data_IF_398543421939
#
_entry.id   IF_398543421939
#
_cell.length_a   1.000
_cell.length_b   1.000
_cell.length_c   1.000
_cell.angle_alpha   90.00
_cell.angle_beta   90.00
_cell.angle_gamma   90.00
#
_symmetry.space_group_name_H-M   'P 1'
#
loop_
_entity.id
_entity.type
_entity.pdbx_description
1 polymer ?
#
# COMPACT_ATOMS: atom_id res chain seq x y z
N UNK A 1 14.19 8.99 -17.31
CA UNK A 1 15.01 9.51 -16.37
C UNK A 1 14.39 10.59 -15.96
N UNK A 2 14.09 11.44 -15.37
CA UNK A 2 13.51 13.00 -15.09
C UNK A 2 14.74 13.95 -14.03
N UNK A 3 15.00 14.81 -14.25
CA UNK A 3 15.60 15.55 -13.16
C UNK A 3 15.46 17.04 -13.42
N UNK A 4 15.27 18.18 -12.74
CA UNK A 4 14.91 18.85 -12.85
C UNK A 4 15.52 20.02 -12.00
N UNK A 5 16.78 19.23 -11.06
CA UNK A 5 16.99 19.88 -9.91
C UNK A 5 16.11 20.22 -8.70
N UNK A 6 14.93 19.91 -8.68
CA UNK A 6 13.96 19.75 -7.55
C UNK A 6 13.74 18.12 -7.41
N UNK A 7 12.91 17.67 -8.15
CA UNK A 7 12.70 15.79 -8.46
C UNK A 7 13.59 15.11 -9.34
N UNK A 8 14.22 13.76 -8.58
CA UNK A 8 14.36 12.89 -9.28
C UNK A 8 13.58 12.18 -9.51
N UNK A 9 13.87 11.45 -10.73
CA UNK A 9 12.90 10.19 -11.08
C UNK A 9 13.78 8.94 -12.12
N UNK A 10 13.64 7.72 -11.12
CA UNK A 10 15.08 7.22 -11.34
C UNK A 10 14.54 5.69 -11.40
N UNK A 11 15.05 5.10 -12.61
CA UNK A 11 15.04 3.61 -12.34
C UNK A 11 16.14 2.95 -11.67
N UNK A 12 15.26 2.03 -10.73
CA UNK A 12 16.76 1.14 -9.71
C UNK A 12 16.84 0.33 -10.90
N UNK A 13 17.93 -0.64 -10.02
CA UNK A 13 18.75 -2.20 -10.59
C UNK A 13 17.88 -3.11 -9.20
N UNK A 14 16.70 -4.18 -9.17
CA UNK A 14 16.46 -4.86 -8.41
C UNK A 14 15.84 -6.35 -8.74
N UNK A 15 16.47 -6.69 -7.88
CA UNK A 15 16.04 -8.28 -8.39
C UNK A 15 15.05 -8.73 -8.05
N UNK A 16 13.79 -8.37 -8.49
CA UNK A 16 12.33 -8.65 -8.77
C UNK A 16 11.73 -9.32 -9.51
N UNK A 17 11.23 -10.85 -9.03
CA UNK A 17 11.09 -11.75 -9.80
C UNK A 17 10.13 -11.35 -11.41
N UNK A 18 9.01 -10.27 -11.04
CA UNK A 18 8.04 -9.90 -11.67
C UNK A 18 8.83 -9.32 -12.98
N UNK A 19 7.87 -9.50 -14.32
CA UNK A 19 8.57 -8.28 -15.47
C UNK A 19 8.58 -7.09 -15.04
N UNK A 20 8.86 -6.46 -15.96
CA UNK A 20 9.56 -5.01 -16.13
C UNK A 20 8.36 -4.23 -16.45
N UNK A 21 8.14 -3.15 -15.75
CA UNK A 21 6.87 -2.43 -16.30
C UNK A 21 7.55 -1.18 -17.41
N UNK A 22 6.91 -0.21 -18.33
CA UNK A 22 7.28 0.55 -19.04
C UNK A 22 6.86 1.73 -18.33
N UNK A 23 8.21 2.78 -18.36
CA UNK A 23 8.38 4.03 -17.79
C UNK A 23 7.88 5.00 -18.74
N UNK A 24 6.94 5.90 -18.99
CA UNK A 24 6.77 7.30 -19.54
C UNK A 24 6.46 8.13 -18.71
N UNK A 25 7.08 9.75 -19.16
CA UNK A 25 7.28 10.55 -18.95
C UNK A 25 6.85 11.77 -19.37
N UNK A 26 5.69 12.04 -19.27
CA UNK A 26 4.77 13.13 -20.13
C UNK A 26 5.14 12.86 -21.56
N UNK A 27 4.40 11.89 -21.71
CA UNK A 27 4.25 11.06 -22.77
C UNK A 27 5.56 10.43 -23.61
N UNK A 28 6.83 10.59 -23.31
CA UNK A 28 8.12 10.11 -23.40
C UNK A 28 8.08 8.92 -23.00
N UNK A 29 8.82 7.83 -23.32
CA UNK A 29 9.58 6.50 -23.41
C UNK A 29 10.61 6.42 -22.51
N UNK A 30 10.55 6.06 -21.19
CA UNK A 30 11.85 6.04 -20.47
C UNK A 30 12.54 4.36 -20.61
N UNK A 31 11.97 3.77 -21.27
CA UNK A 31 12.36 2.05 -21.31
C UNK A 31 11.74 1.68 -20.08
N UNK A 32 12.00 0.29 -20.00
CA UNK A 32 11.77 -0.40 -18.85
C UNK A 32 12.62 -0.34 -17.86
N UNK A 33 11.74 -1.03 -16.53
CA UNK A 33 11.95 -1.11 -15.34
C UNK A 33 10.97 -1.80 -14.48
N UNK A 34 11.91 -2.66 -13.14
CA UNK A 34 11.22 -2.60 -12.46
C UNK A 34 10.53 -2.42 -11.17
N UNK A 35 11.79 -1.47 -10.93
CA UNK A 35 11.74 -0.67 -9.25
C UNK A 35 12.16 1.07 -10.06
N UNK A 36 11.18 2.21 -9.28
CA UNK A 36 11.11 3.32 -10.04
C UNK A 36 11.08 4.01 -8.66
N UNK A 37 11.90 4.73 -8.20
CA UNK A 37 12.29 5.78 -7.44
C UNK A 37 12.29 7.40 -7.72
N UNK A 38 11.13 7.60 -6.94
CA UNK A 38 11.15 9.05 -6.57
C UNK A 38 11.84 10.23 -5.38
N UNK A 39 12.13 10.43 -5.96
CA UNK A 39 13.24 11.52 -4.65
C UNK A 39 12.76 13.03 -5.18
N UNK A 40 12.96 13.57 -3.66
CA UNK A 40 12.42 15.59 -4.06
C UNK A 40 14.17 16.10 -3.36
N UNK A 41 14.22 17.24 -3.36
CA UNK A 41 15.33 17.97 -3.53
C UNK A 41 14.86 18.57 -1.32
N UNK A 42 15.82 18.54 -0.52
CA UNK A 42 15.66 19.27 0.53
C UNK A 42 16.17 20.61 0.38
N UNK A 43 14.86 21.82 0.46
CA UNK A 43 15.32 22.95 0.53
C UNK A 43 16.64 23.29 0.88
N UNK A 44 17.59 24.32 0.23
CA UNK A 44 19.09 24.64 0.77
C UNK A 44 20.06 23.57 1.16
N UNK A 45 20.12 22.36 1.04
CA UNK A 45 20.77 21.15 0.77
C UNK A 45 21.35 20.81 -1.24
N UNK A 46 22.04 19.96 -1.33
CA UNK A 46 22.13 18.84 -2.68
C UNK A 46 21.48 17.53 -2.12
N UNK A 47 20.86 17.30 -1.21
CA UNK A 47 20.28 15.87 -0.57
C UNK A 47 19.05 15.29 -1.48
N UNK A 48 18.54 14.52 -2.04
CA UNK A 48 17.45 13.77 -2.38
C UNK A 48 17.21 12.79 -1.80
N UNK A 49 16.09 12.72 -0.39
CA UNK A 49 15.44 11.52 -0.22
C UNK A 49 14.53 10.94 -1.15
N UNK A 50 14.57 9.58 -0.98
CA UNK A 50 13.34 8.82 -1.87
C UNK A 50 12.29 9.05 -1.01
N UNK A 51 11.22 9.59 -1.39
CA UNK A 51 9.88 9.84 -0.49
C UNK A 51 9.14 8.63 -1.00
N UNK A 52 8.78 8.12 -2.42
CA UNK A 52 8.09 6.98 -3.04
C UNK A 52 8.64 6.41 -3.85
N UNK A 53 8.94 4.74 -3.76
CA UNK A 53 9.13 3.82 -4.65
C UNK A 53 7.97 2.91 -5.34
N UNK A 54 8.07 2.61 -6.21
CA UNK A 54 7.11 1.81 -7.27
C UNK A 54 7.71 0.25 -7.81
N UNK A 55 7.62 -0.77 -7.41
CA UNK A 55 7.81 -1.90 -7.96
C UNK A 55 6.83 -2.89 -8.19
N UNK A 56 7.59 -3.95 -9.65
CA UNK A 56 6.65 -4.08 -10.69
C UNK A 56 5.42 -5.06 -10.31
N UNK A 57 5.69 -5.45 -9.03
CA UNK A 57 4.69 -6.38 -7.93
C UNK A 57 3.51 -5.44 -7.73
N UNK A 58 3.41 -4.62 -7.91
CA UNK A 58 2.53 -3.57 -7.34
C UNK A 58 2.64 -3.09 -5.93
N UNK A 59 4.10 -3.17 -5.08
CA UNK A 59 4.60 -2.56 -4.17
C UNK A 59 4.58 -1.23 -4.10
N UNK A 60 3.96 -0.40 -3.05
CA UNK A 60 4.58 0.98 -3.12
C UNK A 60 5.36 1.27 -1.85
N UNK A 61 6.52 2.01 -1.66
CA UNK A 61 6.81 2.10 0.01
C UNK A 61 7.08 3.81 -0.19
N UNK A 62 6.42 4.57 0.87
CA UNK A 62 6.27 5.63 1.32
C UNK A 62 6.96 6.10 2.51
N UNK A 63 8.06 7.44 2.31
CA UNK A 63 8.73 7.93 3.81
C UNK A 63 7.89 9.44 3.80
N UNK A 64 8.22 10.26 4.71
CA UNK A 64 8.38 11.58 4.68
C UNK A 64 9.63 12.23 4.18
N UNK A 65 9.57 13.29 3.49
CA UNK A 65 10.51 14.19 3.28
C UNK A 65 11.66 14.19 3.46
N UNK A 66 11.83 14.03 4.96
CA UNK A 66 12.93 14.56 6.04
C UNK A 66 13.99 13.84 5.47
N UNK A 67 15.10 14.41 5.57
CA UNK A 67 16.51 13.63 5.42
C UNK A 67 17.83 13.81 6.58
N UNK A 68 17.09 12.90 7.76
CA UNK A 68 17.69 12.80 8.80
C UNK A 68 19.37 12.35 8.33
N UNK A 69 20.32 11.88 8.86
CA UNK A 69 21.74 10.97 8.91
C UNK A 69 21.73 10.29 9.75
N UNK A 70 21.40 8.82 9.86
CA UNK A 70 20.99 8.18 8.41
C UNK A 70 19.69 8.64 7.81
N UNK A 71 19.66 8.71 6.62
CA UNK A 71 18.64 8.63 5.89
C UNK A 71 17.25 7.28 6.62
N UNK A 72 15.62 8.39 6.49
CA UNK A 72 14.50 7.16 7.00
C UNK A 72 14.56 5.74 6.27
N UNK A 73 14.44 5.15 6.85
CA UNK A 73 14.18 3.81 6.11
C UNK A 73 12.47 3.60 5.50
N UNK A 74 12.43 2.70 4.58
CA UNK A 74 10.88 2.75 3.94
C UNK A 74 9.90 1.89 5.39
N UNK A 75 10.57 0.64 5.82
CA UNK A 75 9.91 -0.20 7.14
C UNK A 75 8.38 -0.60 6.72
N UNK A 76 7.76 -0.40 5.35
CA UNK A 76 6.50 -0.50 5.68
C UNK A 76 6.42 -0.46 3.42
N UNK A 77 5.25 -1.27 3.46
CA UNK A 77 5.02 -1.37 2.14
C UNK A 77 3.69 -1.75 1.79
N UNK A 78 3.06 -0.82 0.91
CA UNK A 78 1.42 -0.53 0.93
C UNK A 78 1.36 -1.42 -0.42
N UNK A 79 0.59 -2.60 -0.43
CA UNK A 79 0.43 -3.32 -1.84
C UNK A 79 -0.82 -2.86 -2.31
N UNK A 80 -1.13 -2.66 -3.73
CA UNK A 80 -2.18 -2.13 -4.48
C UNK A 80 -3.01 -3.24 -4.67
N UNK A 81 -4.09 -2.74 -4.05
CA UNK A 81 -5.56 -4.30 -4.28
C UNK A 81 -6.25 -3.65 -5.04
N UNK A 82 -7.58 -4.39 -5.42
CA UNK A 82 -8.00 -5.33 -4.32
C UNK A 82 -7.26 -6.86 -4.76
N UNK A 83 -7.13 -7.32 -3.81
CA UNK A 83 -6.61 -8.78 -3.96
C UNK A 83 -7.82 -9.76 -3.19
N UNK A 84 -8.39 -10.82 -3.91
CA UNK A 84 -9.22 -11.99 -3.60
C UNK A 84 -8.42 -13.71 -3.16
N UNK A 85 -8.90 -14.05 -2.05
CA UNK A 85 -8.90 -15.52 -1.99
C UNK A 85 -9.82 -16.03 -2.17
N UNK A 86 -9.38 -17.09 -3.19
CA UNK A 86 -11.28 -17.57 -3.86
C UNK A 86 -10.73 -19.03 -4.76
N UNK A 87 -11.61 -19.27 -5.44
CA UNK A 87 -11.38 -19.69 -6.78
C UNK A 87 -12.09 -18.78 -7.82
N UNK A 88 -11.54 -19.43 -9.28
CA UNK A 88 -12.38 -18.75 -10.04
C UNK A 88 -12.40 -19.60 -11.31
N UNK A 89 -12.83 -19.37 -13.12
CA UNK A 89 -13.12 -19.91 -13.53
C UNK A 89 -11.98 -21.23 -14.02
N UNK A 90 -10.66 -20.22 -14.02
CA UNK A 90 -9.45 -20.91 -14.57
C UNK A 90 -8.68 -21.26 -13.19
N UNK A 91 -9.16 -21.07 -12.19
CA UNK A 91 -8.19 -21.55 -11.00
C UNK A 91 -9.66 -22.29 -10.08
N UNK A 92 -9.55 -23.26 -10.34
CA UNK A 92 -10.71 -24.37 -9.54
C UNK A 92 -9.96 -24.55 -7.86
N UNK A 93 -8.98 -24.54 -7.62
CA UNK A 93 -7.98 -24.54 -6.19
C UNK A 93 -8.12 -23.26 -5.54
N UNK A 94 -8.23 -23.25 -4.25
CA UNK A 94 -8.24 -22.09 -3.57
C UNK A 94 -6.66 -21.26 -3.76
N UNK A 95 -6.96 -19.78 -4.42
CA UNK A 95 -5.62 -19.65 -4.63
C UNK A 95 -5.57 -17.70 -3.81
N UNK A 96 -4.57 -17.39 -3.44
CA UNK A 96 -4.98 -16.04 -3.25
C UNK A 96 -4.39 -15.34 -4.03
N UNK A 97 -5.29 -14.37 -5.01
CA UNK A 97 -5.01 -13.34 -6.02
C UNK A 97 -4.78 -11.99 -6.01
N UNK A 98 -3.16 -12.27 -5.83
CA UNK A 98 -2.44 -10.61 -4.67
C UNK A 98 -1.45 -10.52 -6.13
N UNK A 99 -1.05 -9.17 -5.43
CA UNK A 99 0.01 -8.54 -6.10
C UNK A 99 0.08 -8.28 -7.82
N UNK A 100 -0.39 -7.41 -8.25
CA UNK A 100 -0.52 -6.80 -9.56
C UNK A 100 0.95 -7.07 -10.50
N UNK A 101 0.91 -7.29 -11.70
CA UNK A 101 2.03 -6.91 -12.87
C UNK A 101 1.70 -5.64 -13.21
N UNK A 102 2.56 -5.15 -12.60
CA UNK A 102 2.60 -3.64 -13.45
C UNK A 102 2.70 -3.84 -15.04
N UNK A 103 2.16 -2.59 -15.85
CA UNK A 103 2.67 -3.08 -17.20
C UNK A 103 3.26 -1.68 -17.69
N UNK A 104 2.94 -0.52 -17.36
CA UNK A 104 2.99 0.57 -17.51
C UNK A 104 2.79 1.76 -16.23
N UNK A 105 3.83 2.21 -15.98
CA UNK A 105 3.85 3.52 -15.02
C UNK A 105 4.28 4.81 -15.88
N UNK A 106 3.03 5.51 -16.27
CA UNK A 106 3.00 6.63 -16.55
C UNK A 106 2.84 8.21 -15.68
N UNK A 107 3.63 9.15 -15.84
CA UNK A 107 4.28 10.41 -14.98
C UNK A 107 4.32 11.12 -15.58
N UNK A 108 2.86 11.90 -15.21
CA UNK A 108 2.78 13.56 -15.56
C UNK A 108 3.77 14.77 -14.44
N UNK A 109 4.33 15.44 -15.23
CA UNK A 109 4.68 16.81 -14.48
C UNK A 109 4.29 18.03 -14.64
N UNK A 110 3.42 18.38 -15.36
CA UNK A 110 2.69 19.60 -15.50
C UNK A 110 2.27 20.49 -14.52
N UNK A 111 1.72 19.45 -13.57
CA UNK A 111 1.91 19.96 -12.07
C UNK A 111 2.88 20.79 -11.52
N UNK A 112 3.76 20.29 -11.37
CA UNK A 112 5.53 20.50 -10.93
C UNK A 112 5.44 22.20 -10.92
N UNK A 113 5.82 23.27 -10.34
CA UNK A 113 6.13 24.79 -10.77
C UNK A 113 7.81 24.62 -10.83
N UNK A 114 7.94 25.31 -11.63
CA UNK A 114 9.65 25.72 -11.71
C UNK A 114 10.58 25.54 -10.53
N UNK A 115 10.05 26.00 -9.35
CA UNK A 115 11.11 25.77 -8.10
C UNK A 115 10.43 24.16 -7.30
N UNK A 116 9.90 23.16 -7.86
CA UNK A 116 9.64 22.24 -7.79
C UNK A 116 8.48 21.67 -6.58
N UNK A 117 7.94 23.04 -6.48
CA UNK A 117 6.54 22.90 -6.06
C UNK A 117 5.51 22.21 -6.41
N UNK A 118 4.47 21.41 -5.89
CA UNK A 118 3.65 21.03 -6.66
C UNK A 118 2.75 19.83 -6.12
N UNK A 119 2.38 19.05 -7.16
CA UNK A 119 1.81 17.83 -7.28
C UNK A 119 2.61 16.77 -8.63
N UNK A 120 2.96 15.32 -8.20
CA UNK A 120 2.85 14.41 -9.37
C UNK A 120 2.01 13.62 -9.55
N UNK A 121 1.64 13.81 -11.11
CA UNK A 121 0.42 12.86 -11.46
C UNK A 121 1.06 11.16 -11.73
N UNK A 122 0.66 10.04 -11.62
CA UNK A 122 1.11 8.67 -11.99
C UNK A 122 -0.15 8.01 -12.29
N UNK A 123 -0.06 7.55 -13.46
CA UNK A 123 -0.77 6.51 -13.84
C UNK A 123 -0.04 5.47 -13.53
N UNK A 124 -0.73 4.03 -13.91
CA UNK A 124 -0.41 2.96 -13.69
C UNK A 124 -1.74 2.24 -13.86
N UNK A 125 -0.83 1.25 -14.94
CA UNK A 125 -2.07 0.20 -15.59
C UNK A 125 -0.94 -1.34 -15.11
N UNK A 126 -2.01 -2.05 -14.86
CA UNK A 126 -1.44 -3.54 -14.75
C UNK A 126 -1.67 -4.33 -16.11
N UNK A 127 -0.34 -5.55 -16.20
CA UNK A 127 -1.22 -6.71 -16.99
C UNK A 127 -1.45 -7.74 -16.51
N UNK A 128 -2.53 -8.93 -17.32
CA UNK A 128 -1.97 -10.21 -16.84
C UNK A 128 -0.43 -10.41 -17.17
N UNK A 129 -0.06 -11.18 -15.86
CA UNK A 129 1.30 -11.77 -16.14
C UNK A 129 0.96 -13.15 -17.21
N UNK A 130 2.14 -12.88 -17.90
CA UNK A 130 2.64 -13.95 -19.05
C UNK A 130 2.79 -14.96 -18.00
N UNK A 131 3.55 -14.52 -16.77
CA UNK A 131 4.43 -16.03 -16.31
C UNK A 131 3.17 -16.61 -15.69
N UNK A 132 3.54 -18.09 -15.98
CA UNK A 132 2.76 -19.23 -15.25
C UNK A 132 2.90 -19.49 -13.84
N UNK A 133 3.73 -18.71 -13.60
CA UNK A 133 4.93 -19.24 -12.03
C UNK A 133 4.71 -18.92 -11.27
N UNK A 134 4.20 -17.70 -11.07
CA UNK A 134 3.30 -16.67 -10.19
C UNK A 134 1.84 -17.16 -9.69
N UNK A 135 2.17 -18.36 -8.94
CA UNK A 135 0.57 -18.14 -7.96
C UNK A 135 -0.33 -17.25 -7.62
N UNK A 136 0.37 -16.28 -7.03
CA UNK A 136 0.05 -15.10 -6.57
C UNK A 136 -0.38 -14.02 -7.09
N UNK A 137 0.27 -13.75 -8.27
CA UNK A 137 0.06 -12.83 -9.45
C UNK A 137 -1.26 -12.90 -9.42
N UNK A 138 -1.89 -11.13 -9.42
CA UNK A 138 -3.57 -10.66 -9.46
C UNK A 138 -3.97 -11.15 -11.13
N UNK A 139 -4.01 -12.08 -12.00
CA UNK A 139 -4.40 -12.94 -13.61
C UNK A 139 -6.21 -12.68 -13.51
N UNK A 140 -6.78 -12.37 -12.46
CA UNK A 140 -8.41 -12.55 -12.33
C UNK A 140 -9.06 -11.15 -12.91
N UNK A 141 -8.10 -10.26 -12.38
CA UNK A 141 -8.46 -8.60 -12.74
C UNK A 141 -7.48 -7.79 -13.58
N UNK A 142 -8.16 -7.28 -14.20
CA UNK A 142 -7.61 -5.68 -14.57
C UNK A 142 -7.60 -4.62 -13.72
N UNK A 143 -6.34 -4.27 -13.67
CA UNK A 143 -6.49 -3.23 -12.58
C UNK A 143 -5.38 -1.85 -13.20
N UNK A 144 -6.26 -0.73 -12.65
CA UNK A 144 -5.51 0.51 -12.96
C UNK A 144 -5.97 1.29 -12.00
N UNK A 145 -4.64 2.37 -11.62
CA UNK A 145 -4.64 3.55 -10.47
C UNK A 145 -3.95 4.67 -11.11
N UNK A 146 -4.80 5.89 -10.78
CA UNK A 146 -4.53 6.84 -10.68
C UNK A 146 -3.88 7.56 -9.37
N UNK A 147 -2.29 7.97 -9.20
CA UNK A 147 -1.78 8.35 -7.99
C UNK A 147 -1.95 10.06 -8.26
N UNK A 148 -1.88 10.53 -7.07
CA UNK A 148 -1.58 12.17 -6.95
C UNK A 148 -0.31 11.71 -5.77
N UNK A 149 0.99 12.56 -5.89
CA UNK A 149 1.40 12.39 -4.85
C UNK A 149 2.20 14.00 -4.87
N UNK A 150 1.52 14.30 -3.60
CA UNK A 150 1.35 15.63 -2.92
C UNK A 150 3.17 16.15 -2.74
N UNK A 151 3.48 17.19 -2.33
CA UNK A 151 4.38 17.88 -2.05
C UNK A 151 4.96 17.17 -0.37
N UNK A 152 6.05 16.42 -0.63
CA UNK A 152 6.48 16.20 0.27
C UNK A 152 6.97 17.11 1.41
N UNK A 153 6.51 17.28 3.10
CA UNK A 153 7.30 18.05 3.50
C UNK A 153 8.19 17.03 4.45
N UNK A 154 9.12 17.68 5.63
CA UNK A 154 9.74 16.91 6.71
C UNK A 154 8.93 16.01 7.16
N UNK A 155 7.63 16.10 7.88
CA UNK A 155 7.31 15.54 8.94
C UNK A 155 6.62 13.63 7.70
N UNK A 156 5.68 14.49 6.72
CA UNK A 156 4.94 14.17 5.60
C UNK A 156 4.79 13.90 4.36
N UNK A 157 4.80 12.79 3.97
CA UNK A 157 4.33 12.55 2.30
C UNK A 157 2.69 12.25 2.52
N UNK A 158 2.27 12.45 1.40
CA UNK A 158 -0.06 11.95 1.01
C UNK A 158 0.70 11.79 -0.42
N UNK A 159 -0.23 10.64 0.05
CA UNK A 159 -0.84 10.07 -1.82
C UNK A 159 -2.12 9.73 -1.81
N UNK A 160 -2.57 10.81 -2.65
CA UNK A 160 -3.78 9.71 -3.23
C UNK A 160 -4.07 8.63 -3.80
N UNK A 161 -4.38 7.95 -3.92
CA UNK A 161 -4.83 6.28 -4.41
C UNK A 161 -6.37 6.36 -4.68
N UNK A 162 -6.34 6.28 -6.29
CA UNK A 162 -7.27 5.74 -6.91
C UNK A 162 -7.60 4.65 -7.52
N UNK A 163 -7.93 3.45 -7.37
CA UNK A 163 -8.16 2.42 -8.00
C UNK A 163 -8.92 1.87 -8.32
N UNK A 164 -9.59 1.64 -9.26
CA UNK A 164 -10.18 1.03 -10.69
C UNK A 164 -9.96 -0.67 -11.02
N UNK A 165 -10.90 -1.51 -10.71
CA UNK A 165 -10.89 -3.02 -11.12
C UNK A 165 -11.91 -3.49 -11.94
N UNK A 166 -11.61 -4.42 -12.79
CA UNK A 166 -12.80 -5.25 -13.69
C UNK A 166 -12.72 -6.91 -13.65
N UNK A 167 -13.11 -7.55 -13.16
CA UNK A 167 -13.32 -9.10 -13.31
C UNK A 167 -13.47 -9.47 -14.27
N UNK A 168 -12.56 -10.30 -14.76
CA UNK A 168 -12.13 -10.88 -16.13
C UNK A 168 -12.65 -12.36 -16.24
N UNK A 169 -13.05 -12.86 -15.32
CA UNK A 169 -13.76 -14.11 -15.06
C UNK A 169 -14.98 -14.15 -14.11
N UNK A 170 -15.55 -15.58 -13.69
CA UNK A 170 -16.60 -15.67 -12.79
C UNK A 170 -15.26 -15.85 -11.77
N UNK A 171 -15.81 -15.31 -10.42
CA UNK A 171 -14.87 -15.34 -8.78
C UNK A 171 -15.79 -15.66 -7.83
N UNK A 172 -15.66 -16.94 -7.05
CA UNK A 172 -16.05 -17.16 -5.87
C UNK A 172 -14.73 -16.69 -4.47
N UNK A 173 -15.19 -16.00 -3.65
CA UNK A 173 -14.40 -15.71 -2.57
C UNK A 173 -14.41 -17.01 -1.94
N UNK A 174 -13.23 -17.23 -1.23
CA UNK A 174 -13.48 -18.33 -0.30
C UNK A 174 -14.44 -18.15 1.07
N UNK A 175 -15.34 -18.89 1.28
CA UNK A 175 -16.18 -18.87 2.81
C UNK A 175 -15.71 -18.81 3.44
N UNK A 176 -15.09 -19.68 3.90
CA UNK A 176 -13.79 -19.81 5.22
C UNK A 176 -13.57 -18.45 5.61
N UNK A 177 -12.74 -18.22 4.52
CA UNK A 177 -12.04 -16.73 4.88
C UNK A 177 -12.43 -15.41 4.83
N UNK A 178 -13.82 -15.58 3.96
CA UNK A 178 -14.76 -14.49 4.49
C UNK A 178 -15.44 -14.25 5.83
N UNK A 179 -15.55 -15.45 6.78
CA UNK A 179 -15.78 -15.41 7.80
C UNK A 179 -14.83 -14.74 8.71
N UNK A 180 -13.59 -14.64 8.28
CA UNK A 180 -12.25 -14.25 9.23
C UNK A 180 -12.11 -13.35 8.57
N UNK A 181 -12.82 -12.37 7.35
CA UNK A 181 -12.74 -11.16 7.08
C UNK A 181 -10.84 -11.02 6.30
N UNK A 182 -10.97 -12.44 5.41
CA UNK A 182 -9.55 -12.31 4.84
C UNK A 182 -9.72 -12.51 3.19
N UNK A 183 -10.83 -12.98 2.65
CA UNK A 183 -11.21 -13.19 1.72
C UNK A 183 -11.06 -12.19 0.08
N UNK A 184 -11.15 -11.03 0.81
CA UNK A 184 -11.57 -9.89 0.25
C UNK A 184 -10.70 -8.85 0.97
N UNK A 185 -9.30 -8.19 0.60
CA UNK A 185 -8.52 -7.33 0.68
C UNK A 185 -8.19 -5.79 -0.40
N UNK A 186 -9.07 -4.77 0.55
CA UNK A 186 -9.28 -3.62 -0.45
C UNK A 186 -7.82 -2.71 -0.58
N UNK A 187 -6.90 -3.23 0.31
CA UNK A 187 -5.33 -2.79 0.15
C UNK A 187 -5.12 -3.39 1.15
N UNK A 188 -3.18 -3.84 0.94
CA UNK A 188 -2.78 -4.47 2.70
C UNK A 188 -1.58 -3.60 2.43
N UNK A 189 -0.82 -3.47 3.90
CA UNK A 189 0.40 -3.36 4.05
C UNK A 189 1.06 -4.30 4.61
N UNK A 190 2.05 -4.16 4.31
CA UNK A 190 3.13 -5.67 4.52
C UNK A 190 4.21 -4.92 5.50
N UNK A 191 4.98 -5.17 6.88
CA UNK A 191 5.87 -4.84 7.27
C UNK A 191 6.29 -6.13 8.29
N UNK A 192 7.20 -5.78 9.65
CA UNK A 192 7.73 -6.37 10.16
C UNK A 192 7.16 -6.38 11.84
N UNK A 193 6.78 -7.15 12.12
CA UNK A 193 6.85 -7.16 13.97
C UNK A 193 7.50 -8.32 14.60
N UNK A 194 8.67 -8.05 15.31
CA UNK A 194 8.83 -9.39 16.07
C UNK A 194 9.00 -9.48 17.57
N UNK A 195 9.19 -8.36 17.98
CA UNK A 195 9.47 -7.91 19.47
C UNK A 195 9.16 -6.48 19.27
N UNK A 196 9.14 -5.49 20.76
CA UNK A 196 9.25 -4.19 21.23
C UNK A 196 10.96 -3.80 20.95
N UNK A 197 11.99 -4.63 20.36
CA UNK A 197 13.12 -3.79 19.77
C UNK A 197 13.65 -4.07 18.54
N UNK A 198 12.56 -5.31 17.63
CA UNK A 198 13.08 -5.26 16.49
C UNK A 198 11.40 -5.70 15.85
N UNK A 199 11.45 -4.26 15.29
CA UNK A 199 10.03 -4.06 14.31
C UNK A 199 9.98 -2.59 13.42
N UNK A 200 9.32 -3.08 12.17
CA UNK A 200 9.31 -1.69 12.03
C UNK A 200 7.52 -0.98 12.30
N UNK A 201 6.90 -1.41 12.92
CA UNK A 201 5.72 -0.91 13.84
C UNK A 201 5.24 -1.67 14.64
N UNK A 202 5.24 -1.03 15.52
CA UNK A 202 4.74 -1.70 17.31
C UNK A 202 2.98 -1.80 17.27
N UNK A 203 2.42 -0.95 16.92
CA UNK A 203 0.89 -1.30 16.74
C UNK A 203 0.23 -0.96 15.42
N UNK A 204 -1.26 -0.90 15.64
CA UNK A 204 -2.33 -1.10 14.80
C UNK A 204 -3.50 -0.34 15.37
N UNK A 205 -4.03 1.17 15.00
CA UNK A 205 -4.90 1.96 15.82
C UNK A 205 -5.90 2.61 14.34
N UNK A 206 -7.57 2.24 14.81
CA UNK A 206 -8.26 2.37 13.93
C UNK A 206 -9.38 3.02 14.76
N UNK A 207 -10.00 3.90 14.22
CA UNK A 207 -11.41 4.41 14.65
C UNK A 207 -12.93 3.75 14.18
N UNK A 208 -13.35 3.54 15.49
CA UNK A 208 -14.54 2.88 15.09
C UNK A 208 -15.69 3.31 16.35
N UNK A 209 -16.73 3.95 15.88
CA UNK A 209 -17.99 4.61 16.14
C UNK A 209 -17.29 5.78 16.77
N UNK A 210 -16.56 6.91 16.35
CA UNK A 210 -16.31 7.61 17.06
C UNK A 210 -15.19 7.59 17.94
N UNK A 211 -14.84 6.17 18.05
CA UNK A 211 -13.79 6.12 19.38
C UNK A 211 -12.10 5.40 18.80
N UNK A 212 -11.20 5.57 19.13
CA UNK A 212 -10.06 5.30 18.68
C UNK A 212 -9.54 4.59 19.52
N UNK A 213 -9.22 3.14 18.76
CA UNK A 213 -8.64 1.80 19.63
C UNK A 213 -7.05 1.91 19.06
N UNK A 214 -6.19 1.50 19.62
CA UNK A 214 -4.85 1.36 19.58
C UNK A 214 -4.97 -0.14 20.02
N UNK A 215 -4.56 -1.17 19.14
CA UNK A 215 -3.64 -1.99 19.49
C UNK A 215 -2.63 -2.52 19.54
N UNK A 216 -1.82 -2.83 20.92
CA UNK A 216 0.01 -2.72 20.16
C UNK A 216 -0.01 -4.15 19.84
N UNK A 217 1.13 -4.55 19.35
CA UNK A 217 1.88 -6.05 18.50
C UNK A 217 2.26 -6.40 20.13
N UNK A 218 2.39 -7.80 20.09
CA UNK A 218 2.85 -8.28 21.45
C UNK A 218 3.10 -10.05 20.66
N UNK A 219 4.54 -10.34 20.96
CA UNK A 219 4.66 -11.38 20.19
C UNK A 219 4.05 -13.09 20.60
N UNK A 220 3.12 -12.70 21.98
CA UNK A 220 2.42 -13.89 22.28
C UNK A 220 1.10 -13.83 21.52
N UNK A 221 0.53 -12.84 20.55
CA UNK A 221 -0.20 -12.69 19.44
C UNK A 221 0.37 -13.46 18.33
N UNK A 222 1.40 -13.97 18.24
CA UNK A 222 1.85 -14.40 16.63
C UNK A 222 1.17 -15.35 16.08
N UNK A 223 0.52 -15.46 14.70
CA UNK A 223 -0.11 -16.58 14.53
C UNK A 223 -2.05 -16.43 14.82
N UNK A 224 -2.37 -15.42 15.67
CA UNK A 224 -3.37 -15.02 15.42
C UNK A 224 -4.05 -13.95 14.71
N UNK A 225 -5.06 -13.73 14.05
CA UNK A 225 -6.09 -12.56 13.65
C UNK A 225 -6.04 -11.83 14.30
N UNK A 226 -5.60 -10.33 14.04
CA UNK A 226 -6.09 -9.33 14.85
C UNK A 226 -7.13 -8.33 14.30
N UNK A 227 -7.42 -7.56 14.79
CA UNK A 227 -7.87 -7.91 16.14
C UNK A 227 -9.10 -8.65 17.06
N UNK A 228 -8.67 -9.60 18.03
CA UNK A 228 -9.52 -11.11 17.88
C UNK A 228 -11.23 -10.60 18.10
N UNK A 229 -11.36 -9.41 18.59
CA UNK A 229 -12.71 -8.95 18.24
C UNK A 229 -12.94 -7.82 17.20
N UNK A 230 -12.81 -8.15 15.96
CA UNK A 230 -12.79 -6.95 14.99
C UNK A 230 -14.24 -6.01 14.81
N UNK A 231 -13.64 -5.00 15.08
CA UNK A 231 -14.94 -4.50 14.84
C UNK A 231 -15.15 -3.29 13.04
N UNK A 232 -15.87 -2.70 12.63
CA UNK A 232 -16.36 -2.18 11.93
C UNK A 232 -15.21 -0.76 11.66
N UNK A 233 -14.32 -0.02 10.73
CA UNK A 233 -14.31 0.85 10.30
C UNK A 233 -15.47 2.33 10.97
N UNK A 234 -15.46 3.45 11.35
CA UNK A 234 -16.28 4.32 11.61
C UNK A 234 -16.51 5.06 9.91
N UNK A 235 -17.95 4.80 10.30
CA UNK A 235 -18.29 4.94 8.87
C UNK A 235 -18.48 6.22 8.31
N UNK A 236 -17.98 7.72 8.82
CA UNK A 236 -17.98 9.09 8.88
C UNK A 236 -16.50 9.20 7.90
N UNK A 237 -15.58 8.45 9.33
CA UNK A 237 -13.88 8.71 8.52
C UNK A 237 -13.80 7.00 8.72
N UNK A 238 -13.65 6.26 7.53
CA UNK A 238 -13.20 4.94 7.09
C UNK A 238 -11.78 5.29 7.38
N UNK A 239 -10.93 5.07 8.51
CA UNK A 239 -9.48 5.20 8.71
C UNK A 239 -8.17 4.46 9.97
N UNK A 240 -7.61 4.09 9.36
CA UNK A 240 -6.67 2.77 10.58
C UNK A 240 -5.33 3.21 10.25
N UNK A 241 -4.43 3.16 11.63
CA UNK A 241 -3.28 3.83 11.07
C UNK A 241 -2.45 2.36 11.59
N UNK A 242 -0.91 2.13 10.75
CA UNK A 242 -0.01 1.34 10.91
C UNK A 242 1.31 2.10 11.19
N UNK A 243 1.32 2.17 12.97
CA UNK A 243 1.73 2.55 13.47
C UNK A 243 3.82 2.40 13.85
N UNK A 244 4.35 3.12 14.25
CA UNK A 244 5.62 3.08 14.95
C UNK A 244 5.87 4.15 15.79
N UNK A 245 6.03 3.73 17.51
CA UNK A 245 5.90 4.82 18.37
C UNK A 245 7.54 5.01 18.78
N UNK A 246 8.37 4.48 18.65
CA UNK A 246 9.52 4.71 19.01
C UNK A 246 10.64 5.47 17.65
N UNK A 247 11.51 5.30 17.86
CA UNK A 247 13.07 5.81 17.56
C UNK A 247 13.63 4.59 17.43
N UNK A 248 13.77 3.41 18.22
CA UNK A 248 14.60 2.09 18.59
C UNK A 248 14.67 0.99 17.93
N UNK A 249 13.30 0.84 16.77
CA UNK A 249 13.34 -0.77 15.99
C UNK A 249 14.51 -1.17 15.12
N UNK A 250 14.72 -2.24 15.50
CA UNK A 250 15.82 -2.82 14.42
C UNK A 250 14.90 -3.15 13.48
N UNK A 251 15.63 -3.68 12.37
CA UNK A 251 16.87 -3.24 11.98
C UNK A 251 17.06 -1.14 11.46
N UNK A 252 15.75 -1.15 11.88
CA UNK A 252 15.66 0.20 10.72
C UNK A 252 15.76 1.46 11.45
N UNK A 253 15.38 1.73 12.53
CA UNK A 253 15.27 2.78 13.57
C UNK A 253 13.86 3.24 12.90
N UNK A 254 14.14 4.95 13.24
CA UNK A 254 12.99 5.60 12.88
C UNK A 254 12.16 5.30 11.12
N UNK A 255 11.16 4.23 10.79
CA UNK A 255 10.19 3.66 9.78
C UNK A 255 9.10 4.58 10.39
N UNK A 256 8.88 5.00 8.76
CA UNK A 256 7.42 5.73 9.07
C UNK A 256 6.28 4.93 9.37
N UNK A 257 5.36 5.79 10.26
CA UNK A 257 4.25 5.49 10.61
C UNK A 257 2.73 5.72 8.78
N UNK A 258 1.96 4.55 8.89
CA UNK A 258 1.13 5.05 7.71
C UNK A 258 -0.25 4.90 8.16
N UNK A 259 -0.82 6.33 8.18
CA UNK A 259 -2.05 6.64 8.00
C UNK A 259 -3.04 5.99 7.09
N UNK A 260 -4.28 5.32 6.82
CA UNK A 260 -4.86 4.84 5.61
C UNK A 260 -6.33 5.58 5.79
N UNK A 261 -6.45 6.33 4.53
CA UNK A 261 -8.31 6.84 4.91
C UNK A 261 -8.58 6.10 3.51
N UNK A 262 -9.65 5.49 4.18
CA UNK A 262 -10.29 5.04 2.57
C UNK A 262 -11.93 6.15 2.63
N UNK A 263 -11.66 6.64 1.51
CA UNK A 263 -12.74 7.89 1.07
C UNK A 263 -13.61 7.51 0.45
N UNK A 264 -13.47 6.31 -0.69
CA UNK A 264 -15.11 5.32 -1.08
C UNK A 264 -14.64 4.76 -1.84
N UNK A 265 -15.32 3.23 -1.90
CA UNK A 265 -15.04 1.93 -2.54
C UNK A 265 -16.62 2.24 -3.63
N UNK A 266 -16.50 1.69 -4.18
CA UNK A 266 -18.08 1.12 -5.20
C UNK A 266 -17.65 -0.21 -5.65
N UNK A 267 -18.34 -0.59 -6.90
CA UNK A 267 -18.80 -2.18 -7.33
C UNK A 267 -19.45 -3.52 -6.14
N UNK A 268 -19.35 -4.38 -6.23
CA UNK A 268 -19.70 -5.53 -5.81
C UNK A 268 -19.31 -5.81 -4.24
N UNK A 269 -18.72 -5.02 -3.74
CA UNK A 269 -18.29 -4.48 -2.58
C UNK A 269 -19.15 -4.17 -1.36
N UNK A 270 -20.16 -4.49 -0.28
CA UNK A 270 -21.10 -3.97 0.70
C UNK A 270 -20.70 -4.00 1.97
N UNK A 271 -21.64 -3.37 2.98
CA UNK A 271 -21.29 -2.92 4.53
C UNK A 271 -20.40 -2.15 4.97
N UNK A 272 -19.88 -2.51 6.28
CA UNK A 272 -18.81 -1.26 6.36
C UNK A 272 -17.40 -2.22 6.15
N UNK A 273 -16.53 -1.62 6.31
CA UNK A 273 -14.58 -1.97 6.65
C UNK A 273 -14.57 -2.39 7.61
N UNK A 274 -14.16 -3.52 7.65
CA UNK A 274 -13.56 -4.13 9.00
C UNK A 274 -12.02 -4.26 8.43
N UNK A 275 -10.83 -3.82 9.57
CA UNK A 275 -9.31 -4.51 9.84
C UNK A 275 -9.06 -5.63 10.05
N UNK A 276 -8.20 -6.24 9.61
CA UNK A 276 -7.58 -7.43 9.99
C UNK A 276 -5.98 -6.95 9.94
N UNK A 277 -5.23 -7.72 10.95
CA UNK A 277 -4.20 -7.64 11.26
C UNK A 277 -3.68 -9.18 11.01
N UNK A 278 -2.13 -9.72 10.63
CA UNK A 278 -1.77 -10.95 11.10
C UNK A 278 -0.21 -11.15 11.05
N UNK A 279 0.55 -11.40 11.80
CA UNK A 279 1.92 -11.81 11.57
C UNK A 279 2.08 -13.11 11.94
N UNK A 280 3.24 -13.79 11.75
CA UNK A 280 3.90 -15.03 11.68
C UNK A 280 4.80 -14.80 12.47
N UNK A 281 5.36 -15.88 13.60
CA UNK A 281 6.90 -15.54 14.02
C UNK A 281 7.63 -15.81 13.11
N UNK A 282 9.01 -14.93 13.19
CA UNK A 282 9.68 -14.82 12.76
C UNK A 282 10.98 -14.32 13.71
N UNK A 283 12.23 -14.97 13.55
CA UNK A 283 13.26 -14.18 14.41
C UNK A 283 14.27 -13.28 13.12
N UNK A 284 13.79 -13.54 11.69
CA UNK A 284 14.53 -12.80 11.10
C UNK A 284 14.45 -11.59 10.35
N UNK A 285 14.91 -10.51 10.82
CA UNK A 285 14.79 -9.15 10.46
C UNK A 285 14.98 -8.61 9.13
N UNK A 286 15.09 -9.29 8.37
CA UNK A 286 14.83 -8.84 6.72
C UNK A 286 13.66 -9.12 6.07
N UNK A 287 12.91 -10.22 6.79
CA UNK A 287 11.70 -10.79 6.14
C UNK A 287 10.15 -9.96 6.88
N UNK A 288 9.38 -9.49 5.97
CA UNK A 288 8.14 -8.92 6.41
C UNK A 288 7.63 -10.35 7.01
N UNK A 289 6.77 -10.20 8.06
CA UNK A 289 6.14 -11.07 8.80
C UNK A 289 4.50 -10.88 8.87
N UNK A 290 4.50 -9.18 9.40
CA UNK A 290 3.02 -8.45 9.60
C UNK A 290 2.62 -8.21 8.27
N UNK A 291 1.26 -8.59 8.12
CA UNK A 291 0.53 -8.16 7.03
C UNK A 291 -1.14 -7.77 7.58
N UNK A 292 -1.30 -6.74 7.60
CA UNK A 292 -2.01 -5.45 7.56
C UNK A 292 -3.55 -5.22 6.29
N UNK A 293 -4.56 -5.72 6.43
CA UNK A 293 -5.68 -5.10 5.62
C UNK A 293 -7.07 -4.61 5.78
N UNK A 294 -7.66 -3.61 4.85
CA UNK A 294 -9.12 -3.56 4.83
C UNK A 294 -9.80 -4.81 4.00
N UNK A 295 -10.85 -4.91 4.36
CA UNK A 295 -11.75 -6.06 4.33
C UNK A 295 -13.10 -5.46 4.01
N UNK A 296 -13.24 -5.34 3.18
CA UNK A 296 -15.24 -5.19 2.83
C UNK A 296 -15.83 -6.34 2.26
N UNK A 297 -16.80 -6.66 2.73
CA UNK A 297 -17.76 -8.13 2.24
C UNK A 297 -18.10 -7.91 0.98
N UNK A 298 -17.86 -9.36 -0.08
CA UNK A 298 -18.77 -9.43 -1.51
C UNK A 298 -19.64 -10.44 -1.32
N UNK A 299 -20.27 -10.23 -2.39
CA UNK A 299 -21.43 -11.18 -2.67
C UNK A 299 -20.17 -12.62 -2.63
N UNK A 300 -21.02 -13.64 -2.56
CA UNK A 300 -20.58 -14.91 -2.42
C UNK A 300 -20.36 -16.16 -4.08
N UNK A 301 -20.62 -15.23 -4.90
CA UNK A 301 -20.71 -15.06 -6.69
C UNK A 301 -20.11 -13.90 -6.94
N UNK A 302 -19.21 -13.47 -7.72
CA UNK A 302 -18.58 -12.23 -8.44
C UNK A 302 -18.91 -12.61 -10.24
N UNK A 303 -19.48 -11.79 -10.84
CA UNK A 303 -19.43 -12.49 -12.22
C UNK A 303 -18.27 -11.61 -13.32
N UNK A 304 -17.60 -12.09 -14.02
CA UNK A 304 -17.54 -11.35 -15.14
C UNK A 304 -17.29 -10.47 -15.50
N UNK A 305 -16.97 -8.99 -15.75
CA UNK A 305 -16.98 -7.92 -15.80
C UNK A 305 -17.79 -6.99 -14.79
N UNK A 306 -17.74 -7.78 -13.87
CA UNK A 306 -18.10 -6.78 -12.29
C UNK A 306 -16.79 -6.06 -12.24
N UNK A 307 -17.58 -4.22 -12.52
CA UNK A 307 -16.17 -3.25 -11.80
C UNK A 307 -16.31 -2.34 -10.53
N UNK A 308 -15.34 -1.89 -10.69
CA UNK A 308 -15.24 -1.36 -8.80
C UNK A 308 -14.32 -0.14 -8.40
N UNK A 309 -14.28 0.08 -7.88
CA UNK A 309 -13.23 1.71 -7.24
C UNK A 309 -12.66 1.62 -5.64
N UNK A 310 -11.73 1.90 -5.59
CA UNK A 310 -11.26 1.79 -4.13
C UNK A 310 -10.50 3.18 -3.96
N UNK A 311 -10.74 4.40 -3.51
CA UNK A 311 -10.41 5.49 -3.43
C UNK A 311 -9.89 5.63 -1.61
N UNK A 312 -8.52 5.83 -1.69
CA UNK A 312 -7.74 6.12 -0.25
C UNK A 312 -6.84 7.29 -0.45
N UNK A 313 -6.32 7.94 0.88
CA UNK A 313 -5.55 8.35 0.82
C UNK A 313 -3.83 7.60 2.05
N UNK A 314 -2.86 7.59 1.50
CA UNK A 314 -1.98 7.63 2.57
C UNK A 314 -0.76 8.33 2.63
N UNK A 315 -0.53 8.60 4.01
CA UNK A 315 -0.20 9.50 4.75
C UNK A 315 0.99 8.60 5.25
N UNK A 316 2.64 8.95 4.95
CA UNK A 316 3.23 8.17 5.56
C UNK A 316 4.43 9.64 6.15
N UNK A 317 4.30 8.89 7.76
CA UNK A 317 4.47 10.04 8.93
C UNK A 317 5.89 9.81 9.80
N UNK A 318 6.70 10.75 10.20
CA UNK A 318 7.74 10.25 11.32
C UNK A 318 7.33 10.19 12.53
N UNK A 319 6.28 11.26 12.88
CA UNK A 319 5.68 10.71 14.20
C UNK A 319 3.93 10.51 14.59
N UNK A 320 3.51 9.85 15.15
CA UNK A 320 1.89 9.38 15.20
C UNK A 320 1.17 9.99 15.88
N UNK A 321 2.52 11.24 16.79
CA UNK A 321 1.32 12.79 16.94
C UNK A 321 0.27 13.52 16.47
N UNK A 322 -0.84 12.56 16.08
CA UNK A 322 -2.41 12.96 16.15
C UNK A 322 -3.06 12.36 15.30
N UNK A 323 -4.29 11.77 15.87
CA UNK A 323 -5.59 11.95 15.45
C UNK A 323 -6.03 12.97 15.95
N UNK A 324 -5.58 13.75 15.48
CA UNK A 324 -6.87 15.36 15.26
C UNK A 324 -8.14 14.76 14.99
N UNK A 325 -9.38 14.29 15.79
CA UNK A 325 -10.74 14.43 14.64
C UNK A 325 -10.50 16.31 14.22
N UNK A 326 -10.87 15.67 12.81
CA UNK A 326 -11.28 17.63 12.71
C UNK A 326 -12.77 18.26 13.49
N UNK A 327 -12.23 18.78 13.99
CA UNK A 327 -13.63 19.49 15.04
C UNK A 327 -14.59 19.94 14.13
N UNK A 328 -15.18 19.35 14.30
CA UNK A 328 -16.89 20.01 13.60
C UNK A 328 -17.33 21.58 13.71
#
# INVERSE_FOLDING_TARGET
MFNNGMWVIKKLRALIPEDPFEVLINGKSMGMSRLLSFAKRVPNTNRFPQVLVIYSSGYLRLKAGADPTPPLAFGQSLVLGPAISGTSTSFRKRTLFFHPQLQRVTIDTSQLSPNGTGRLLIQITSSRSSSSNSATTNQIMNLSWALILEDPCDLATTLHVAGTFELTEDVIPDPAQTEKFESVRLLQISTMYIDNVRHDVNALRFLTGRNVMTLWYDPALANLLLPVSPSSLDLAMPMFDSIHTDDVGQPNGNTPSYRIRINSTTGPMTGPIVVRAFFNSSPNLHNDNLGLWAFQRTPASIKKGTTGDINYTVIATINPHSLSLPHS
#
